data_IF_053397831467
#
_entry.id   IF_053397831467
#
_cell.length_a   1.000
_cell.length_b   1.000
_cell.length_c   1.000
_cell.angle_alpha   90.00
_cell.angle_beta   90.00
_cell.angle_gamma   90.00
#
_symmetry.space_group_name_H-M   'P 1'
#
loop_
_entity.id
_entity.type
_entity.pdbx_description
1 polymer ?
#
# COMPACT_ATOMS: atom_id res chain seq x y z
N UNK A 1 -16.90 -1.10 4.16
CA UNK A 1 -15.89 -1.56 5.15
C UNK A 1 -16.22 -0.84 6.19
N UNK A 2 -16.13 -0.79 7.54
CA UNK A 2 -16.43 -0.24 8.83
C UNK A 2 -15.14 0.35 9.02
N UNK A 3 -14.22 1.29 8.85
CA UNK A 3 -13.16 1.66 9.09
C UNK A 3 -12.83 2.35 10.38
N UNK A 4 -13.53 2.08 11.23
CA UNK A 4 -13.81 2.40 12.83
C UNK A 4 -13.70 1.47 13.66
N UNK A 5 -13.70 -0.04 12.77
CA UNK A 5 -13.47 -1.29 13.90
C UNK A 5 -12.42 -1.51 14.50
N UNK A 6 -12.00 -1.62 15.88
CA UNK A 6 -11.19 -2.65 16.09
C UNK A 6 -10.66 -3.73 15.62
N UNK A 7 -9.14 -3.87 15.07
CA UNK A 7 -8.94 -5.53 14.81
C UNK A 7 -8.68 -6.17 15.64
N UNK A 8 -8.99 -7.76 15.34
CA UNK A 8 -9.43 -8.45 16.18
C UNK A 8 -7.47 -9.45 16.71
N UNK A 9 -7.23 -10.20 17.45
CA UNK A 9 -5.77 -10.53 17.49
C UNK A 9 -5.64 -11.77 16.33
N UNK A 10 -7.14 -11.95 15.99
CA UNK A 10 -6.78 -13.01 15.12
C UNK A 10 -6.36 -12.77 13.94
N UNK A 11 -6.47 -11.33 13.32
CA UNK A 11 -6.02 -10.92 12.11
C UNK A 11 -4.65 -10.25 11.89
N UNK A 12 -4.56 -9.44 13.07
CA UNK A 12 -3.15 -9.24 13.05
C UNK A 12 -1.93 -10.26 12.92
N UNK A 13 -2.43 -11.17 13.76
CA UNK A 13 -1.86 -12.89 13.62
C UNK A 13 -1.83 -13.05 12.14
N UNK A 14 -2.93 -12.85 11.49
CA UNK A 14 -3.22 -13.40 9.91
C UNK A 14 -1.96 -12.86 9.30
N UNK A 15 -1.94 -11.71 9.12
CA UNK A 15 -1.81 -10.23 8.72
C UNK A 15 0.08 -10.39 8.69
N UNK A 16 0.35 -10.66 9.78
CA UNK A 16 1.67 -11.38 10.54
C UNK A 16 2.65 -12.25 9.74
N UNK A 17 1.75 -12.87 8.89
CA UNK A 17 2.25 -14.04 8.29
C UNK A 17 1.48 -14.50 7.00
N UNK A 18 1.08 -13.35 6.47
CA UNK A 18 0.36 -12.95 5.10
C UNK A 18 0.83 -13.81 4.20
N UNK A 19 2.05 -14.08 3.75
CA UNK A 19 2.36 -14.94 2.54
C UNK A 19 2.34 -16.28 2.44
N UNK A 20 2.21 -16.32 3.88
CA UNK A 20 1.67 -18.01 4.48
C UNK A 20 0.59 -17.87 3.90
N UNK A 21 -0.50 -17.43 4.54
CA UNK A 21 -2.15 -17.00 3.94
C UNK A 21 -2.37 -17.06 2.62
N UNK A 22 -2.09 -16.43 2.03
CA UNK A 22 -1.68 -15.91 0.42
C UNK A 22 -1.49 -17.56 -0.37
N UNK A 23 -0.10 -17.44 -0.26
CA UNK A 23 0.57 -19.23 -0.35
C UNK A 23 -1.21 -20.14 -0.54
N UNK A 24 -1.05 -20.61 1.27
CA UNK A 24 -2.19 -21.49 0.97
C UNK A 24 -3.69 -21.17 0.60
N UNK A 25 -3.62 -19.83 0.34
CA UNK A 25 -5.55 -19.53 -0.32
C UNK A 25 -5.44 -19.93 -1.59
N UNK A 26 -4.16 -19.61 -2.44
CA UNK A 26 -3.78 -19.85 -3.94
C UNK A 26 -4.26 -21.74 -3.82
N UNK A 27 -2.77 -21.99 -3.17
CA UNK A 27 -3.20 -23.84 -3.43
C UNK A 27 -4.28 -24.30 -3.18
N UNK A 28 -5.01 -23.75 -2.01
CA UNK A 28 -6.54 -24.26 -1.94
C UNK A 28 -7.50 -23.45 -2.56
N UNK A 29 -7.89 -22.64 -3.77
CA UNK A 29 -8.48 -21.95 -4.56
C UNK A 29 -7.69 -22.95 -5.91
N UNK A 30 -6.87 -22.57 -6.03
CA UNK A 30 -6.39 -23.67 -7.33
C UNK A 30 -6.96 -25.37 -7.23
N UNK A 31 -6.66 -25.81 -6.36
CA UNK A 31 -6.89 -27.19 -5.84
C UNK A 31 -8.41 -27.64 -6.18
N UNK A 32 -9.53 -26.78 -5.49
CA UNK A 32 -10.59 -26.89 -5.84
C UNK A 32 -11.35 -26.63 -7.06
N UNK A 33 -10.63 -25.38 -7.58
CA UNK A 33 -10.96 -25.19 -9.26
C UNK A 33 -10.61 -26.16 -10.19
N UNK A 34 -9.50 -27.24 -9.89
CA UNK A 34 -9.36 -28.58 -10.59
C UNK A 34 -9.91 -29.27 -10.32
N UNK A 35 -10.10 -29.86 -9.07
CA UNK A 35 -11.47 -30.51 -9.10
C UNK A 35 -12.46 -30.40 -9.59
N UNK A 36 -13.47 -29.28 -9.81
CA UNK A 36 -14.47 -28.86 -9.72
C UNK A 36 -14.29 -28.80 -11.80
N UNK A 37 -13.07 -28.38 -12.17
CA UNK A 37 -13.22 -28.75 -13.43
C UNK A 37 -12.88 -30.01 -14.15
N UNK A 38 -12.52 -30.96 -13.62
CA UNK A 38 -12.68 -32.54 -13.44
C UNK A 38 -13.45 -33.09 -13.48
N UNK A 39 -14.69 -33.07 -12.72
CA UNK A 39 -15.99 -33.11 -11.61
C UNK A 39 -17.08 -32.89 -12.98
N UNK A 40 -16.89 -31.86 -13.42
CA UNK A 40 -18.14 -31.42 -14.43
C UNK A 40 -17.68 -31.64 -15.76
N UNK A 41 -16.95 -31.92 -16.03
CA UNK A 41 -15.95 -32.58 -17.61
C UNK A 41 -16.07 -31.11 -18.68
N UNK A 42 -15.17 -30.01 -17.92
CA UNK A 42 -15.09 -28.87 -18.90
C UNK A 42 -14.26 -29.19 -19.50
N UNK A 43 -15.59 -28.69 -20.70
CA UNK A 43 -14.12 -28.15 -22.05
C UNK A 43 -12.84 -27.97 -21.81
N UNK A 44 -11.51 -28.10 -22.50
CA UNK A 44 -10.39 -27.01 -22.11
C UNK A 44 -10.04 -26.09 -20.88
N UNK A 45 -10.67 -27.15 -19.96
CA UNK A 45 -10.45 -27.26 -18.46
C UNK A 45 -8.99 -26.05 -18.24
N UNK A 46 -7.67 -26.12 -19.15
CA UNK A 46 -6.86 -25.69 -18.54
C UNK A 46 -6.89 -23.72 -18.59
N UNK A 47 -7.86 -23.21 -18.90
CA UNK A 47 -7.84 -21.66 -18.59
C UNK A 47 -8.88 -21.22 -17.71
N UNK A 48 -9.79 -21.74 -17.07
CA UNK A 48 -9.89 -21.26 -15.97
C UNK A 48 -8.65 -21.12 -14.83
N UNK A 49 -8.31 -22.73 -14.94
CA UNK A 49 -6.67 -22.73 -14.02
C UNK A 49 -6.19 -21.69 -14.18
N UNK A 50 -5.56 -21.35 -15.35
CA UNK A 50 -4.62 -20.98 -15.75
C UNK A 50 -4.71 -19.10 -15.31
N UNK A 51 -6.45 -18.75 -15.56
CA UNK A 51 -7.29 -17.42 -15.01
C UNK A 51 -7.40 -17.25 -13.41
N UNK A 52 -7.50 -18.22 -12.79
CA UNK A 52 -7.18 -18.11 -11.36
C UNK A 52 -5.82 -17.91 -10.81
N UNK A 53 -4.57 -18.32 -11.43
CA UNK A 53 -3.34 -18.37 -11.21
C UNK A 53 -3.30 -16.46 -11.52
N UNK A 54 -3.82 -16.19 -12.42
CA UNK A 54 -3.47 -15.19 -12.94
C UNK A 54 -3.88 -13.97 -12.48
N UNK A 55 -5.38 -13.99 -11.91
CA UNK A 55 -6.11 -12.89 -11.06
C UNK A 55 -5.60 -13.10 -9.65
N UNK A 56 -5.32 -14.18 -9.40
CA UNK A 56 -4.83 -14.17 -7.83
C UNK A 56 -3.10 -14.09 -7.39
N UNK A 57 -2.51 -14.49 -8.33
CA UNK A 57 -0.97 -14.47 -8.33
C UNK A 57 -1.02 -13.80 -7.42
N UNK A 58 -0.51 -11.75 -7.89
CA UNK A 58 0.01 -10.68 -6.94
C UNK A 58 -1.15 -11.06 -5.65
N UNK A 59 -0.79 -10.26 -5.03
CA UNK A 59 -1.41 -9.99 -3.28
C UNK A 59 -3.01 -10.31 -3.83
N UNK A 60 -3.40 -11.04 -3.09
CA UNK A 60 -5.02 -11.32 -3.71
C UNK A 60 -6.00 -10.52 -2.87
N UNK A 61 -5.93 -9.47 -2.58
CA UNK A 61 -6.65 -8.49 -1.38
C UNK A 61 -8.27 -8.11 -2.56
N UNK A 62 -9.06 -8.12 -2.02
CA UNK A 62 -10.42 -7.90 -2.48
C UNK A 62 -9.97 -6.61 -3.47
N UNK A 63 -9.61 -5.54 -3.15
CA UNK A 63 -9.54 -3.96 -3.84
C UNK A 63 -8.75 -4.29 -5.71
N UNK A 64 -7.94 -5.42 -5.19
CA UNK A 64 -7.32 -5.78 -6.72
C UNK A 64 -7.64 -6.89 -7.37
N UNK A 65 -8.69 -7.83 -6.91
CA UNK A 65 -9.03 -8.81 -7.87
C UNK A 65 -10.01 -8.76 -8.35
N UNK A 66 -11.07 -8.14 -7.87
CA UNK A 66 -12.36 -7.54 -8.17
C UNK A 66 -12.02 -6.61 -10.04
N UNK A 67 -10.78 -5.50 -9.92
CA UNK A 67 -10.96 -4.92 -10.70
C UNK A 67 -10.51 -5.73 -12.01
N UNK A 68 -9.30 -6.31 -11.73
CA UNK A 68 -8.62 -7.33 -12.74
C UNK A 68 -9.18 -8.58 -13.23
N UNK A 69 -10.17 -8.74 -12.54
CA UNK A 69 -11.31 -10.24 -13.01
C UNK A 69 -12.17 -9.59 -14.18
N UNK A 70 -12.73 -8.06 -13.37
CA UNK A 70 -13.15 -7.59 -14.79
C UNK A 70 -12.38 -7.33 -15.84
N UNK A 71 -11.36 -6.92 -15.76
CA UNK A 71 -10.24 -6.57 -16.62
C UNK A 71 -10.04 -7.70 -18.06
N UNK A 72 -10.25 -8.67 -17.39
CA UNK A 72 -9.89 -10.41 -17.87
C UNK A 72 -10.75 -10.75 -18.58
N UNK A 73 -12.03 -10.47 -17.89
CA UNK A 73 -13.21 -10.82 -18.53
C UNK A 73 -13.84 -9.77 -19.67
N UNK A 74 -13.72 -8.29 -19.57
CA UNK A 74 -13.59 -7.68 -21.11
C UNK A 74 -12.73 -7.87 -21.54
N UNK A 75 -11.64 -7.75 -21.48
CA UNK A 75 -10.52 -8.28 -22.34
C UNK A 75 -10.51 -9.37 -23.39
N UNK A 76 -11.00 -10.66 -22.51
CA UNK A 76 -11.48 -11.73 -22.93
C UNK A 76 -12.54 -11.43 -24.22
N UNK A 77 -13.99 -10.79 -23.89
CA UNK A 77 -14.78 -10.89 -24.76
C UNK A 77 -14.43 -9.93 -25.44
N UNK A 78 -13.31 -8.79 -25.46
CA UNK A 78 -12.85 -7.78 -26.82
C UNK A 78 -11.59 -8.68 -27.68
N UNK A 79 -11.23 -9.59 -27.18
CA UNK A 79 -9.77 -10.11 -28.28
C UNK A 79 -10.30 -11.51 -28.67
N UNK A 80 -11.60 -11.89 -28.06
CA UNK A 80 -12.35 -13.59 -28.70
C UNK A 80 -12.96 -12.20 -29.49
N UNK A 81 -13.34 -11.73 -29.29
CA UNK A 81 -14.38 -11.01 -31.29
C UNK A 81 -13.20 -10.70 -32.25
N UNK A 82 -11.99 -10.17 -31.55
CA UNK A 82 -10.90 -10.15 -32.86
C UNK A 82 -10.84 -11.46 -33.71
N UNK A 83 -10.82 -12.22 -32.34
CA UNK A 83 -10.06 -13.23 -33.06
C UNK A 83 -10.71 -14.24 -34.10
N UNK A 84 -12.33 -14.37 -33.65
CA UNK A 84 -13.56 -15.02 -34.18
C UNK A 84 -13.74 -14.40 -35.29
N UNK A 85 -13.51 -13.35 -35.55
CA UNK A 85 -13.41 -12.17 -37.37
C UNK A 85 -12.09 -12.89 -37.94
N UNK A 86 -11.05 -12.75 -37.33
CA UNK A 86 -9.68 -13.31 -38.06
C UNK A 86 -9.86 -14.45 -38.49
N UNK A 87 -10.24 -15.88 -37.46
CA UNK A 87 -10.77 -17.77 -38.14
C UNK A 87 -11.35 -17.45 -39.16
N UNK A 88 -12.92 -16.29 -39.03
CA UNK A 88 -13.67 -16.19 -40.17
C UNK A 88 -12.72 -15.63 -41.43
N UNK A 89 -11.77 -14.63 -41.25
CA UNK A 89 -10.95 -14.02 -42.27
C UNK A 89 -10.16 -15.28 -43.00
N UNK A 90 -9.46 -16.24 -42.21
CA UNK A 90 -9.04 -17.42 -42.35
C UNK A 90 -9.12 -18.30 -43.43
N UNK A 91 -10.85 -18.26 -43.42
CA UNK A 91 -11.63 -19.37 -44.27
C UNK A 91 -11.87 -18.52 -45.61
N UNK A 92 -11.31 -17.11 -46.02
CA UNK A 92 -11.56 -16.24 -47.34
C UNK A 92 -10.34 -16.35 -47.52
N UNK A 93 -9.27 -15.41 -46.92
CA UNK A 93 -7.35 -15.50 -47.08
C UNK A 93 -6.92 -15.47 -46.30
N UNK A 94 -5.64 -16.55 -46.13
CA UNK A 94 -4.48 -16.37 -45.21
C UNK A 94 -3.73 -14.73 -45.01
N UNK A 95 -3.67 -14.25 -46.03
CA UNK A 95 -2.92 -12.71 -45.83
C UNK A 95 -3.86 -11.75 -45.64
N UNK A 96 -5.34 -11.54 -45.70
CA UNK A 96 -6.33 -11.39 -44.99
C UNK A 96 -6.33 -11.18 -43.76
N UNK A 97 -6.53 -12.03 -42.97
CA UNK A 97 -6.46 -12.63 -41.36
C UNK A 97 -4.82 -11.99 -41.11
N UNK A 98 -3.72 -12.34 -41.20
CA UNK A 98 -2.66 -12.02 -40.88
C UNK A 98 -2.38 -10.27 -40.87
N UNK A 99 -2.69 -9.77 -41.86
CA UNK A 99 -2.96 -8.23 -42.15
C UNK A 99 -4.02 -7.65 -40.70
N UNK A 100 -5.31 -8.57 -40.63
CA UNK A 100 -6.13 -8.00 -39.43
C UNK A 100 -5.59 -8.39 -38.09
N UNK A 101 -4.32 -9.27 -37.89
CA UNK A 101 -4.19 -9.61 -37.04
C UNK A 101 -2.82 -8.70 -36.17
N UNK A 102 -2.08 -8.55 -37.21
CA UNK A 102 -1.34 -7.19 -37.11
C UNK A 102 -1.78 -6.18 -36.74
N UNK A 103 -3.20 -5.87 -37.07
CA UNK A 103 -3.86 -4.47 -37.09
C UNK A 103 -4.12 -4.38 -35.43
N UNK A 104 -4.64 -5.53 -35.40
CA UNK A 104 -5.02 -5.84 -33.97
C UNK A 104 -4.34 -5.99 -33.01
N UNK A 105 -2.95 -6.49 -33.36
CA UNK A 105 -1.49 -6.98 -31.65
C UNK A 105 -1.30 -5.40 -32.26
N UNK A 106 -1.20 -4.42 -32.79
CA UNK A 106 -0.60 -3.16 -33.29
C UNK A 106 -1.15 -2.19 -31.95
N UNK A 107 -3.01 -2.35 -32.29
CA UNK A 107 -3.70 -1.81 -31.25
C UNK A 107 -3.13 -2.31 -29.78
N UNK A 108 -3.14 -3.42 -29.72
CA UNK A 108 -3.15 -3.44 -28.24
C UNK A 108 -1.63 -3.54 -27.85
N UNK A 109 -0.51 -3.41 -28.59
CA UNK A 109 0.35 -2.94 -28.20
C UNK A 109 0.38 -1.30 -28.08
N UNK A 110 -0.02 -0.79 -28.52
CA UNK A 110 -0.14 0.79 -28.29
C UNK A 110 -0.94 1.09 -27.08
N UNK A 111 -2.29 0.40 -26.89
CA UNK A 111 -3.54 0.13 -25.66
C UNK A 111 -2.54 -0.36 -24.37
N UNK A 112 -1.02 -1.25 -25.02
CA UNK A 112 -0.54 -1.54 -23.37
C UNK A 112 0.38 -0.56 -22.68
N UNK A 113 0.71 0.77 -23.85
CA UNK A 113 1.36 1.50 -22.96
C UNK A 113 0.59 3.10 -22.73
N UNK A 114 -1.24 2.71 -22.50
CA UNK A 114 -2.18 3.73 -22.01
C UNK A 114 -2.20 3.50 -20.86
N UNK A 115 -3.66 3.84 -20.39
CA UNK A 115 -4.09 4.10 -18.78
C UNK A 115 -4.54 2.75 -18.35
N UNK A 116 -4.70 1.62 -19.08
CA UNK A 116 -5.22 0.00 -18.97
C UNK A 116 -4.25 -1.22 -19.60
N UNK A 117 -3.39 -0.71 -19.13
CA UNK A 117 -2.29 -1.51 -19.18
C UNK A 117 -2.78 -3.04 -19.26
N UNK A 118 -3.14 -3.75 -18.49
CA UNK A 118 -3.73 -4.93 -17.92
C UNK A 118 -4.55 -5.29 -19.36
N UNK A 119 -5.25 -4.68 -19.12
CA UNK A 119 -6.69 -4.76 -19.89
C UNK A 119 -6.21 -5.49 -21.27
N UNK A 120 -5.45 -4.40 -22.14
CA UNK A 120 -5.04 -4.88 -22.78
C UNK A 120 -3.69 -6.08 -23.44
N UNK A 121 -3.00 -6.10 -22.54
CA UNK A 121 -2.32 -7.30 -22.88
C UNK A 121 -3.49 -8.25 -22.83
N UNK A 122 -4.24 -8.21 -21.64
CA UNK A 122 -5.32 -9.44 -22.16
C UNK A 122 -5.92 -9.78 -23.59
N UNK A 123 -6.16 -8.91 -24.16
CA UNK A 123 -7.32 -8.53 -25.24
C UNK A 123 -5.76 -9.74 -26.22
N UNK A 124 -4.94 -8.94 -26.62
CA UNK A 124 -3.81 -9.57 -27.58
C UNK A 124 -3.12 -11.56 -26.95
N UNK A 125 -3.24 -11.13 -25.41
CA UNK A 125 -3.35 -13.08 -25.18
C UNK A 125 -4.46 -13.59 -25.58
N UNK A 126 -6.15 -13.44 -25.32
CA UNK A 126 -6.89 -13.97 -25.52
C UNK A 126 -7.19 -14.22 -27.01
N UNK A 127 -6.79 -13.23 -28.73
CA UNK A 127 -6.78 -13.36 -29.51
C UNK A 127 -5.71 -14.27 -30.34
N UNK A 128 -4.77 -14.23 -29.03
CA UNK A 128 -3.49 -15.02 -30.13
C UNK A 128 -4.06 -16.68 -29.45
N UNK A 129 -4.53 -16.89 -28.42
CA UNK A 129 -5.48 -18.21 -28.44
C UNK A 129 -6.68 -18.58 -29.27
N UNK A 130 -7.15 -17.72 -29.38
CA UNK A 130 -8.26 -17.78 -30.62
C UNK A 130 -7.72 -18.21 -31.74
N UNK A 131 -6.57 -17.46 -32.67
CA UNK A 131 -6.39 -17.48 -33.63
C UNK A 131 -5.28 -18.44 -33.99
N UNK A 132 -5.18 -19.09 -32.42
CA UNK A 132 -3.97 -20.13 -32.22
C UNK A 132 -5.21 -21.81 -32.70
N UNK A 133 -6.65 -21.74 -32.22
CA UNK A 133 -6.96 -22.83 -32.68
C UNK A 133 -7.01 -23.27 -34.19
N UNK A 134 -7.30 -24.21 -34.58
CA UNK A 134 -7.43 -25.01 -35.76
C UNK A 134 -8.20 -24.18 -36.60
N UNK A 135 -8.43 -23.83 -38.15
CA UNK A 135 -8.82 -22.87 -39.01
C UNK A 135 -10.02 -23.06 -39.31
N UNK A 136 -11.27 -22.39 -38.63
CA UNK A 136 -12.63 -22.32 -38.12
C UNK A 136 -13.41 -22.71 -36.79
N UNK A 137 -12.42 -23.26 -36.19
CA UNK A 137 -12.83 -24.03 -35.11
C UNK A 137 -13.36 -22.92 -33.83
N UNK A 138 -14.50 -22.11 -34.49
CA UNK A 138 -15.26 -21.39 -33.76
C UNK A 138 -15.68 -22.12 -32.26
N UNK A 139 -15.86 -23.32 -31.96
CA UNK A 139 -16.80 -24.14 -30.51
C UNK A 139 -15.53 -24.24 -29.78
N UNK A 140 -14.45 -24.25 -29.76
CA UNK A 140 -13.24 -24.57 -29.05
C UNK A 140 -12.73 -23.31 -28.96
N UNK A 141 -12.64 -21.86 -29.61
CA UNK A 141 -12.65 -20.80 -28.89
C UNK A 141 -13.67 -19.97 -28.31
N UNK A 142 -14.86 -20.58 -28.60
CA UNK A 142 -15.85 -19.86 -27.50
C UNK A 142 -15.92 -20.42 -26.52
N UNK A 143 -15.34 -21.94 -26.17
CA UNK A 143 -15.38 -22.57 -24.77
C UNK A 143 -13.98 -21.91 -23.78
N UNK A 144 -13.27 -21.57 -24.75
CA UNK A 144 -11.84 -20.96 -24.28
C UNK A 144 -12.29 -19.63 -23.70
N UNK A 145 -12.94 -19.05 -24.20
CA UNK A 145 -13.24 -17.60 -23.40
C UNK A 145 -14.36 -17.48 -22.29
N UNK A 146 -15.00 -18.68 -22.61
CA UNK A 146 -16.40 -19.08 -21.53
C UNK A 146 -15.50 -19.17 -20.29
N UNK A 147 -14.40 -20.30 -20.38
CA UNK A 147 -13.59 -20.90 -19.51
C UNK A 147 -12.95 -19.88 -18.70
N UNK A 148 -12.57 -18.71 -19.10
CA UNK A 148 -11.69 -17.84 -18.82
C UNK A 148 -12.38 -16.78 -18.24
N UNK A 149 -13.62 -16.19 -18.66
CA UNK A 149 -15.16 -15.98 -17.94
C UNK A 149 -15.15 -16.42 -16.74
N UNK A 150 -15.47 -17.83 -16.57
CA UNK A 150 -15.67 -18.83 -15.10
C UNK A 150 -14.42 -18.68 -14.59
N UNK A 151 -13.24 -18.87 -15.11
CA UNK A 151 -12.09 -18.84 -13.88
C UNK A 151 -11.91 -17.34 -13.67
N UNK A 152 -12.48 -16.23 -13.51
CA UNK A 152 -12.50 -15.07 -13.12
C UNK A 152 -13.67 -15.26 -12.19
N UNK A 153 -14.66 -15.59 -12.46
CA UNK A 153 -15.91 -15.85 -11.43
C UNK A 153 -15.22 -16.30 -10.53
N UNK A 154 -14.92 -18.02 -10.35
CA UNK A 154 -13.89 -18.21 -9.43
C UNK A 154 -13.25 -17.71 -8.54
N UNK A 155 -12.45 -16.97 -8.95
CA UNK A 155 -11.25 -16.20 -8.24
C UNK A 155 -12.06 -15.13 -7.76
N UNK A 156 -12.93 -14.71 -8.05
CA UNK A 156 -13.72 -13.72 -7.47
C UNK A 156 -14.41 -14.38 -5.63
N UNK A 157 -15.28 -15.57 -6.27
CA UNK A 157 -15.49 -16.50 -5.39
C UNK A 157 -14.32 -16.07 -4.14
N UNK A 158 -13.69 -17.80 -4.54
CA UNK A 158 -12.10 -17.59 -3.57
C UNK A 158 -11.93 -16.63 -3.02
N UNK A 159 -11.21 -15.15 -3.80
CA UNK A 159 -11.31 -14.40 -3.24
C UNK A 159 -12.42 -13.75 -2.02
N UNK A 160 -13.43 -13.95 -2.33
CA UNK A 160 -14.44 -13.44 -1.51
C UNK A 160 -15.04 -14.15 0.10
N UNK A 161 -14.79 -15.82 -0.14
CA UNK A 161 -15.01 -16.47 1.25
C UNK A 161 -13.90 -16.12 2.42
N UNK A 162 -12.75 -15.99 1.87
CA UNK A 162 -11.84 -15.38 2.62
C UNK A 162 -10.86 -14.06 2.28
N UNK A 163 -11.50 -13.15 2.54
CA UNK A 163 -11.20 -11.35 1.75
C UNK A 163 -9.98 -11.25 2.66
N UNK A 164 -9.09 -10.96 2.10
CA UNK A 164 -7.92 -10.01 2.66
C UNK A 164 -8.12 -8.95 2.00
N UNK A 165 -8.31 -7.96 3.41
CA UNK A 165 -8.52 -6.48 2.83
C UNK A 165 -7.16 -5.92 3.01
N UNK A 166 -6.42 -4.94 1.74
CA UNK A 166 -5.64 -3.42 1.86
C UNK A 166 -5.55 -2.88 2.57
N UNK A 167 -7.12 -2.20 3.38
CA UNK A 167 -7.03 -1.37 4.55
C UNK A 167 -6.72 -1.57 5.66
N UNK A 168 -6.40 -2.84 6.25
CA UNK A 168 -6.59 -3.73 7.99
C UNK A 168 -4.78 -3.46 7.55
N UNK A 169 -4.17 -4.76 6.34
CA UNK A 169 -2.48 -4.64 6.36
C UNK A 169 -2.29 -3.41 6.47
N UNK A 170 -2.84 -1.97 5.96
CA UNK A 170 -2.17 -0.47 5.59
C UNK A 170 -2.20 -0.14 7.10
N UNK A 171 -3.60 -0.51 7.87
CA UNK A 171 -3.65 0.03 9.16
C UNK A 171 -2.32 -0.89 10.09
N UNK A 172 -2.18 -2.24 9.89
CA UNK A 172 -1.29 -3.17 11.16
C UNK A 172 0.30 -2.25 10.27
N UNK A 173 0.81 -2.13 8.97
CA UNK A 173 1.93 -1.64 8.73
C UNK A 173 2.11 -0.35 9.12
N UNK A 174 1.00 0.65 9.44
CA UNK A 174 1.29 1.96 9.77
C UNK A 174 1.55 1.90 10.89
N UNK A 175 0.16 1.50 11.89
CA UNK A 175 0.75 1.51 13.74
C UNK A 175 1.96 0.59 13.56
N UNK A 176 2.67 -0.14 13.41
CA UNK A 176 4.22 -0.86 13.05
C UNK A 176 5.45 0.05 12.87
N UNK A 177 4.55 0.83 11.70
CA UNK A 177 6.21 2.07 11.32
C UNK A 177 5.83 3.22 12.54
N UNK A 178 4.72 3.88 12.85
CA UNK A 178 4.50 4.70 13.95
C UNK A 178 5.61 4.19 15.28
N UNK A 179 5.05 2.57 15.72
CA UNK A 179 5.60 2.37 16.94
C UNK A 179 7.08 1.83 17.19
N UNK A 180 7.40 1.56 15.88
CA UNK A 180 9.04 1.53 15.69
C UNK A 180 9.48 2.63 15.72
N UNK A 181 9.28 3.84 14.67
CA UNK A 181 9.27 5.55 14.96
C UNK A 181 9.66 5.67 15.85
N UNK A 182 8.55 5.68 17.25
CA UNK A 182 8.71 6.01 18.76
C UNK A 182 10.24 5.69 19.19
N UNK A 183 10.27 4.23 18.86
CA UNK A 183 11.55 3.71 19.36
C UNK A 183 12.52 3.94 19.07
N UNK A 184 12.90 4.43 17.69
CA UNK A 184 13.89 5.16 16.98
C UNK A 184 14.65 6.54 17.34
N UNK A 185 12.97 7.14 18.08
CA UNK A 185 13.58 8.19 18.71
C UNK A 185 13.73 8.43 19.65
N UNK A 186 13.18 7.33 20.50
CA UNK A 186 13.86 7.28 22.23
C UNK A 186 15.02 6.50 21.96
N UNK A 187 15.38 5.88 21.32
CA UNK A 187 16.78 5.00 20.95
C UNK A 187 17.81 6.56 20.80
N UNK A 188 17.42 7.54 19.94
CA UNK A 188 18.17 8.72 19.59
C UNK A 188 18.38 9.81 20.44
N UNK A 189 16.77 9.75 21.16
CA UNK A 189 17.79 11.22 22.08
C UNK A 189 17.51 10.44 23.60
N UNK A 190 17.90 9.08 24.19
CA UNK A 190 17.64 8.87 25.07
C UNK A 190 19.03 9.21 25.93
N UNK A 191 18.38 9.69 27.19
CA UNK A 191 19.73 10.57 28.56
C UNK A 191 20.63 9.90 29.04
N UNK A 192 20.36 8.85 28.95
CA UNK A 192 21.41 7.37 29.50
C UNK A 192 22.64 7.36 28.27
N UNK A 193 22.62 7.62 27.26
CA UNK A 193 23.60 7.38 26.00
C UNK A 193 24.84 8.34 25.91
N UNK A 194 25.70 8.08 26.45
CA UNK A 194 26.92 8.77 26.09
C UNK A 194 27.26 9.07 25.12
N UNK A 195 27.87 8.44 24.05
CA UNK A 195 27.82 8.70 22.33
C UNK A 195 26.88 8.63 21.50
N UNK A 196 26.68 9.14 20.39
CA UNK A 196 25.42 8.97 19.43
C UNK A 196 25.61 7.52 19.26
N UNK A 197 24.42 7.54 19.19
CA UNK A 197 23.97 5.64 18.66
C UNK A 197 23.53 5.24 17.29
N UNK A 198 24.25 4.84 16.77
CA UNK A 198 24.50 4.34 14.90
C UNK A 198 22.96 3.42 14.58
N UNK A 199 22.04 4.70 14.48
CA UNK A 199 20.48 4.05 13.77
C UNK A 199 20.24 4.24 12.51
N UNK A 200 21.54 4.64 11.36
CA UNK A 200 20.96 5.18 9.88
C UNK A 200 20.44 3.81 9.48
N UNK A 201 20.95 2.20 9.44
CA UNK A 201 20.41 1.11 9.04
C UNK A 201 19.13 0.98 9.53
N UNK A 202 18.48 1.21 10.84
CA UNK A 202 17.28 0.91 11.55
C UNK A 202 16.54 2.78 10.78
N UNK A 203 17.11 3.69 10.59
CA UNK A 203 16.33 4.85 10.03
C UNK A 203 15.67 4.24 8.62
N UNK A 204 16.83 3.48 7.44
CA UNK A 204 16.79 3.68 6.26
C UNK A 204 15.89 2.17 6.25
N UNK A 205 15.63 1.66 7.03
CA UNK A 205 14.58 0.14 6.95
C UNK A 205 13.57 0.63 7.48
N UNK A 206 12.65 2.24 8.43
CA UNK A 206 11.46 2.51 8.54
C UNK A 206 11.14 3.25 7.18
N UNK A 207 12.17 4.09 6.45
CA UNK A 207 12.08 4.89 5.15
C UNK A 207 11.50 3.71 4.49
N UNK A 208 12.17 2.23 3.93
CA UNK A 208 12.08 1.39 2.91
C UNK A 208 10.58 0.69 3.59
N UNK A 209 10.15 0.56 4.61
CA UNK A 209 8.80 0.39 5.22
C UNK A 209 7.39 1.15 4.86
N UNK A 210 8.23 2.49 5.00
CA UNK A 210 7.38 3.65 4.43
C UNK A 210 6.47 3.02 2.88
N UNK A 211 7.83 3.24 2.16
CA UNK A 211 7.70 3.14 0.52
C UNK A 211 6.68 1.76 0.44
N UNK A 212 7.34 0.83 1.16
CA UNK A 212 6.47 -1.09 0.34
C UNK A 212 5.11 -0.29 0.76
N UNK A 213 4.54 0.33 1.79
CA UNK A 213 3.09 0.59 1.93
C UNK A 213 2.66 1.26 0.72
N UNK A 214 3.46 2.15 0.07
CA UNK A 214 2.91 2.60 -1.09
C UNK A 214 2.10 1.44 -1.67
N UNK A 215 2.33 0.16 -2.09
CA UNK A 215 1.55 -0.65 -2.46
C UNK A 215 -0.24 -1.05 -2.18
N UNK A 216 0.07 -0.64 -0.87
CA UNK A 216 -1.56 -0.87 0.04
C UNK A 216 -2.68 0.31 -0.85
N UNK A 217 -2.06 1.46 -1.08
CA UNK A 217 -2.68 2.72 -0.91
C UNK A 217 -3.93 2.53 -2.17
N UNK A 218 -4.13 2.10 -3.30
CA UNK A 218 -4.43 2.10 -4.68
C UNK A 218 -5.86 0.98 -3.89
N UNK A 219 -5.51 0.08 -3.49
CA UNK A 219 -6.52 -1.43 -2.94
C UNK A 219 -7.24 -1.12 -1.95
N UNK A 220 -6.16 -0.16 -0.82
CA UNK A 220 -7.38 0.51 0.49
C UNK A 220 -8.43 1.42 0.29
N UNK A 221 -8.41 2.25 -0.92
CA UNK A 221 -8.82 3.67 -1.28
C UNK A 221 -10.23 2.53 -2.06
N UNK A 222 -9.53 1.58 -3.20
CA UNK A 222 -11.06 0.90 -3.63
C UNK A 222 -11.78 -0.02 -2.85
N UNK A 223 -11.68 -0.02 -1.57
CA UNK A 223 -11.86 -1.30 -0.58
C UNK A 223 -13.09 -0.28 0.43
N UNK A 224 -12.09 0.79 0.95
CA UNK A 224 -12.92 1.70 1.58
C UNK A 224 -14.01 2.87 1.22
N UNK A 225 -13.29 3.20 0.11
CA UNK A 225 -14.04 4.43 -0.70
C UNK A 225 -13.64 6.02 -0.58
N UNK A 226 -11.80 5.30 0.42
CA UNK A 226 -11.21 6.83 1.23
C UNK A 226 -10.10 7.43 -0.12
N UNK A 227 -10.38 8.86 -0.24
CA UNK A 227 -10.12 9.21 -1.50
C UNK A 227 -8.23 8.99 -1.03
N UNK A 228 -8.07 8.51 -2.27
CA UNK A 228 -6.10 7.98 -2.65
C UNK A 228 -5.49 9.46 -2.13
N UNK A 229 -5.67 10.39 -1.93
CA UNK A 229 -4.68 11.54 -1.38
C UNK A 229 -4.70 11.52 0.08
N UNK A 230 -5.65 11.22 0.86
CA UNK A 230 -5.62 10.71 2.26
C UNK A 230 -4.71 10.03 2.35
N UNK A 231 -4.22 8.72 1.64
CA UNK A 231 -3.18 8.39 2.22
C UNK A 231 -1.95 8.44 1.32
N UNK A 232 -2.23 9.14 0.24
CA UNK A 232 -0.70 9.91 -0.20
C UNK A 232 -0.29 10.92 0.56
N UNK A 233 -0.93 11.47 1.61
CA UNK A 233 -0.56 12.55 2.44
C UNK A 233 0.06 11.95 3.60
N UNK A 234 -0.58 11.44 4.43
CA UNK A 234 -0.14 10.43 5.05
C UNK A 234 1.30 9.80 4.89
N UNK A 235 1.63 9.02 3.44
CA UNK A 235 2.93 8.69 3.45
C UNK A 235 3.74 9.52 3.25
N UNK A 236 3.49 10.54 2.71
CA UNK A 236 4.79 12.12 2.46
C UNK A 236 5.26 12.47 3.81
N UNK A 237 3.78 12.86 4.55
CA UNK A 237 4.13 12.79 6.42
C UNK A 237 4.57 11.62 6.99
N UNK A 238 4.61 10.85 6.86
CA UNK A 238 5.51 9.23 7.46
C UNK A 238 7.15 9.30 7.24
N UNK A 239 6.78 9.51 5.80
CA UNK A 239 8.30 10.06 5.04
C UNK A 239 9.11 11.13 5.56
N UNK A 240 8.56 12.41 5.63
CA UNK A 240 9.11 13.64 6.20
C UNK A 240 9.59 13.44 7.25
N UNK A 241 8.71 12.78 8.02
CA UNK A 241 9.19 12.33 9.89
C UNK A 241 10.55 11.53 9.86
N UNK A 242 10.58 10.54 9.42
CA UNK A 242 12.16 9.50 9.47
C UNK A 242 12.77 10.87 8.98
N UNK A 243 12.81 11.55 8.01
CA UNK A 243 14.20 11.98 7.36
C UNK A 243 14.01 13.69 8.39
N UNK A 244 13.27 13.89 8.90
CA UNK A 244 13.30 14.99 10.23
C UNK A 244 13.80 14.13 11.53
N UNK A 245 13.78 12.92 11.73
CA UNK A 245 14.31 12.44 13.28
C UNK A 245 15.55 12.43 12.56
N UNK A 246 16.15 11.73 11.51
CA UNK A 246 17.67 11.69 10.82
C UNK A 246 18.25 12.99 11.48
N UNK A 247 17.73 14.52 10.64
CA UNK A 247 18.25 15.52 10.85
C UNK A 247 18.19 16.01 12.58
N UNK A 248 16.98 15.54 13.60
CA UNK A 248 17.28 16.06 15.07
C UNK A 248 18.19 15.35 15.21
N UNK A 249 18.55 14.07 15.33
CA UNK A 249 19.33 13.34 15.98
C UNK A 249 20.95 13.99 15.33
N UNK A 250 21.05 14.08 14.13
CA UNK A 250 22.34 15.01 13.75
C UNK A 250 22.65 16.54 14.30
N UNK A 251 21.73 17.44 14.65
CA UNK A 251 21.68 18.18 15.44
C UNK A 251 21.91 17.84 17.01
N UNK A 252 21.25 17.23 17.49
CA UNK A 252 21.28 16.78 19.00
C UNK A 252 22.76 16.58 19.29
N UNK A 253 23.36 15.33 18.78
CA UNK A 253 24.55 15.05 18.57
C UNK A 253 25.27 15.40 17.88
N UNK A 254 25.73 17.10 17.59
CA UNK A 254 26.39 17.95 16.41
C UNK A 254 27.55 18.07 17.57
N UNK A 255 27.54 18.92 18.90
CA UNK A 255 28.58 19.11 19.53
C UNK A 255 27.84 18.99 20.92
N UNK A 256 29.57 18.67 22.00
CA UNK A 256 28.94 18.48 23.38
C UNK A 256 28.35 19.16 24.10
N UNK A 257 28.50 20.46 23.75
CA UNK A 257 28.19 21.48 24.72
C UNK A 257 26.96 21.65 24.09
N UNK A 258 26.30 21.82 23.41
CA UNK A 258 25.01 22.11 22.89
C UNK A 258 24.48 20.71 23.33
N UNK A 259 24.81 19.40 23.04
CA UNK A 259 24.04 18.28 23.24
C UNK A 259 23.78 18.27 25.21
N UNK A 260 25.01 18.98 25.82
CA UNK A 260 24.51 19.40 27.36
C UNK A 260 23.55 20.27 27.70
N UNK A 261 23.41 21.47 27.22
CA UNK A 261 22.56 22.19 27.15
C UNK A 261 20.96 21.69 26.91
N UNK A 262 20.82 21.13 25.41
CA UNK A 262 19.88 20.25 25.53
C UNK A 262 18.99 19.57 26.03
N UNK A 263 20.13 18.47 26.95
CA UNK A 263 19.95 17.44 28.07
C UNK A 263 19.18 18.11 29.31
N UNK A 264 19.52 18.95 29.55
CA UNK A 264 19.37 20.44 30.85
C UNK A 264 18.22 20.97 30.69
N UNK A 265 17.01 21.20 29.18
CA UNK A 265 16.20 22.20 29.14
C UNK A 265 15.53 21.30 29.58
N UNK A 266 14.19 21.50 29.96
CA UNK A 266 13.37 20.99 30.69
C UNK A 266 11.95 21.14 29.19
N UNK A 267 11.77 22.32 28.96
CA UNK A 267 10.58 22.38 27.57
C UNK A 267 11.07 21.47 26.71
N UNK A 268 12.77 21.00 26.11
CA UNK A 268 12.53 20.18 25.39
C UNK A 268 12.22 18.53 25.46
N UNK A 269 12.36 18.14 26.86
CA UNK A 269 11.97 17.02 27.76
C UNK A 269 10.69 16.77 27.47
N UNK A 270 10.15 17.86 28.03
CA UNK A 270 8.54 17.81 27.38
C UNK A 270 7.96 17.80 26.17
N UNK A 271 8.79 18.66 25.43
CA UNK A 271 8.83 18.13 24.15
C UNK A 271 8.54 16.88 23.50
N UNK A 272 9.71 16.19 23.91
CA UNK A 272 9.94 14.72 23.69
C UNK A 272 8.82 13.95 24.13
N UNK A 273 8.71 14.43 25.90
CA UNK A 273 7.25 12.87 25.94
C UNK A 273 6.18 13.44 25.46
N UNK A 274 5.67 14.24 25.04
CA UNK A 274 4.71 14.39 24.78
C UNK A 274 4.55 13.73 23.13
N UNK A 275 5.76 14.46 22.30
CA UNK A 275 6.12 13.37 21.36
C UNK A 275 5.43 11.94 21.34
N UNK A 276 6.46 11.46 22.20
CA UNK A 276 6.27 10.03 22.42
C UNK A 276 4.76 9.39 22.68
N UNK A 277 4.19 10.31 23.52
CA UNK A 277 2.76 10.10 24.12
C UNK A 277 1.73 9.87 22.59
N UNK A 278 2.34 11.45 22.03
CA UNK A 278 1.49 11.32 20.57
C UNK A 278 1.36 10.15 19.87
N UNK A 279 2.76 9.70 19.37
CA UNK A 279 2.69 8.87 18.45
C UNK A 279 2.43 7.34 18.93
N UNK A 280 2.56 7.23 20.29
CA UNK A 280 1.46 5.97 20.98
C UNK A 280 0.07 6.29 20.94
N UNK A 281 -0.69 7.10 20.75
CA UNK A 281 -2.18 7.48 21.24
C UNK A 281 -2.38 7.42 19.61
N UNK A 282 -1.54 7.77 18.43
CA UNK A 282 -1.72 7.53 17.26
C UNK A 282 -1.50 5.63 16.84
N UNK A 283 -0.60 5.31 17.42
CA UNK A 283 -0.33 3.55 17.01
C UNK A 283 -1.73 2.87 17.95
N UNK A 284 -2.13 3.44 19.07
CA UNK A 284 -3.42 2.83 19.43
C UNK A 284 -4.60 2.81 19.05
N UNK A 285 -4.36 3.86 18.23
CA UNK A 285 -5.95 4.74 17.38
C UNK A 285 -5.94 3.47 16.13
N UNK A 286 -4.44 3.47 15.63
CA UNK A 286 -4.29 2.62 14.27
C UNK A 286 -5.27 1.10 14.55
N UNK A 287 -5.00 0.79 15.32
CA UNK A 287 -5.18 -0.67 16.56
C UNK A 287 -6.75 -0.47 16.44
N UNK A 288 -7.29 0.44 17.44
CA UNK A 288 -8.45 -0.02 17.96
C UNK A 288 -9.44 0.76 17.18
N UNK A 289 -9.05 1.81 16.38
CA UNK A 289 -10.20 2.14 15.23
C UNK A 289 -10.76 3.80 15.78
N UNK A 290 -10.39 3.86 17.09
CA UNK A 290 -10.75 5.33 18.01
C UNK A 290 -9.96 6.12 17.52
N UNK A 291 -10.04 7.45 17.43
CA UNK A 291 -9.28 8.18 16.80
C UNK A 291 -9.23 9.37 18.39
N UNK A 292 -10.33 9.15 19.17
CA UNK A 292 -10.51 10.15 20.39
C UNK A 292 -9.13 10.52 20.88
N UNK A 293 -8.77 9.67 21.85
CA UNK A 293 -7.38 9.79 22.40
C UNK A 293 -6.33 10.71 22.00
N UNK A 294 -5.97 10.79 20.54
CA UNK A 294 -5.10 11.59 19.40
C UNK A 294 -5.32 12.80 19.31
N UNK A 295 -6.47 13.08 19.12
CA UNK A 295 -7.08 15.04 19.58
C UNK A 295 -6.30 15.08 20.75
N UNK A 296 -7.14 15.15 21.76
CA UNK A 296 -6.51 15.26 23.23
C UNK A 296 -5.14 15.86 23.42
N UNK A 297 -3.92 14.96 23.21
CA UNK A 297 -2.67 15.14 23.20
C UNK A 297 -2.07 16.08 21.89
N UNK A 298 -2.41 16.02 21.05
CA UNK A 298 -2.69 17.07 19.72
C UNK A 298 -2.64 18.69 20.59
N UNK A 299 -3.41 18.74 21.54
CA UNK A 299 -3.94 20.40 21.82
C UNK A 299 -2.42 20.85 22.77
N UNK A 300 -2.46 19.50 23.86
CA UNK A 300 -1.10 19.89 24.48
C UNK A 300 0.00 20.09 23.94
N UNK A 301 0.35 19.46 22.99
CA UNK A 301 1.31 19.48 21.76
C UNK A 301 1.52 20.62 21.31
N UNK A 302 0.89 21.60 20.88
CA UNK A 302 0.44 22.97 20.51
C UNK A 302 0.62 23.90 21.28
N UNK A 303 0.46 23.34 22.81
CA UNK A 303 0.78 24.69 23.61
C UNK A 303 2.14 24.60 24.12
N UNK A 304 2.92 23.65 24.28
CA UNK A 304 4.39 23.62 24.38
C UNK A 304 5.22 24.07 23.51
N UNK A 305 4.65 24.01 21.64
CA UNK A 305 5.72 24.09 20.82
C UNK A 305 5.44 26.27 20.90
N UNK A 306 4.07 26.37 21.11
CA UNK A 306 3.72 27.81 21.10
C UNK A 306 4.83 28.37 22.39
N UNK A 307 5.29 28.07 23.64
CA UNK A 307 6.22 28.03 24.42
C UNK A 307 7.80 28.21 23.79
N UNK A 308 7.79 26.98 23.02
CA UNK A 308 9.30 26.84 22.43
C UNK A 308 9.56 27.59 21.24
N UNK A 309 8.73 28.58 20.56
CA UNK A 309 8.34 29.72 19.83
C UNK A 309 8.49 30.80 20.24
N UNK A 310 8.37 31.00 21.32
CA UNK A 310 8.66 31.96 22.45
C UNK A 310 9.72 32.43 23.08
N UNK A 311 10.26 31.31 23.36
CA UNK A 311 11.77 31.26 23.86
C UNK A 311 12.55 31.24 22.99
N UNK A 312 12.41 30.56 21.72
CA UNK A 312 13.14 31.19 20.38
C UNK A 312 13.56 32.15 19.78
N UNK A 313 11.82 33.08 19.97
CA UNK A 313 11.81 34.74 19.90
C UNK A 313 12.57 35.42 20.64
N UNK A 314 12.94 35.22 21.77
CA UNK A 314 13.67 35.96 23.29
C UNK A 314 15.08 35.54 22.93
N UNK A 315 15.57 34.62 22.70
CA UNK A 315 16.83 34.45 22.70
C UNK A 315 17.58 35.48 21.24
N UNK A 316 16.79 35.58 20.28
CA UNK A 316 17.10 36.12 19.08
C UNK A 316 18.17 36.74 18.77
N UNK A 317 18.61 37.91 20.05
CA UNK A 317 19.38 38.63 19.54
C UNK A 317 20.99 38.78 20.21
N UNK A 318 21.69 37.29 20.81
CA UNK A 318 22.93 37.03 20.65
C UNK A 318 23.70 36.31 19.96
N UNK A 319 24.11 37.08 19.08
CA UNK A 319 25.05 36.69 17.81
C UNK A 319 25.57 35.17 18.33
N UNK A 320 25.82 34.60 17.58
CA UNK A 320 26.35 33.27 17.27
C UNK A 320 26.87 32.15 18.03
N UNK A 321 25.48 32.00 18.75
CA UNK A 321 25.54 30.88 20.41
C UNK A 321 24.98 29.64 19.29
N UNK A 322 25.64 28.74 18.76
CA UNK A 322 25.38 27.13 18.54
C UNK A 322 24.13 27.19 17.66
N UNK A 323 24.24 27.25 16.58
CA UNK A 323 23.44 26.93 14.77
C UNK A 323 22.92 25.52 15.34
N UNK A 324 23.65 24.39 15.93
CA UNK A 324 22.89 22.95 16.27
C UNK A 324 21.75 22.56 16.94
N UNK A 325 21.89 24.07 18.26
CA UNK A 325 20.81 24.05 19.25
C UNK A 325 19.55 24.20 18.66
N UNK A 326 19.60 25.52 17.56
CA UNK A 326 18.85 26.73 17.21
C UNK A 326 17.72 25.28 16.16
N UNK A 327 18.55 24.51 15.59
CA UNK A 327 18.38 23.72 14.18
C UNK A 327 17.70 22.67 14.73
N UNK A 328 17.58 21.95 16.27
CA UNK A 328 17.30 21.27 16.94
C UNK A 328 15.73 21.76 17.61
N UNK A 329 15.84 22.53 17.84
CA UNK A 329 14.78 23.69 18.27
C UNK A 329 13.80 23.40 17.57
N UNK A 330 13.95 23.90 16.18
CA UNK A 330 13.04 24.19 15.16
C UNK A 330 12.27 22.93 14.73
N UNK A 331 13.64 22.09 14.38
CA UNK A 331 13.11 20.33 13.76
C UNK A 331 12.29 19.85 14.82
N UNK A 332 12.21 20.46 15.80
CA UNK A 332 11.21 19.80 17.21
C UNK A 332 9.84 20.63 16.90
N UNK A 333 9.90 21.40 16.60
CA UNK A 333 8.76 22.46 16.53
C UNK A 333 8.43 22.04 14.84
N UNK A 334 8.33 21.61 13.96
CA UNK A 334 8.49 21.02 13.02
C UNK A 334 7.83 19.82 12.82
N UNK A 335 8.75 18.80 13.98
CA UNK A 335 8.04 17.37 13.84
C UNK A 335 6.53 17.61 14.14
N UNK A 336 6.52 18.58 15.51
CA UNK A 336 5.54 18.44 16.03
C UNK A 336 4.03 18.51 15.30
N UNK A 337 4.40 19.61 14.45
CA UNK A 337 3.21 20.62 13.03
C UNK A 337 3.19 18.65 11.90
N UNK A 338 3.99 18.24 12.23
CA UNK A 338 4.25 17.09 10.89
C UNK A 338 3.11 15.80 11.53
N UNK A 339 3.47 15.75 13.13
CA UNK A 339 2.78 14.92 13.96
C UNK A 339 1.31 15.03 13.89
N UNK A 340 0.81 16.71 14.39
CA UNK A 340 -0.25 17.05 14.27
C UNK A 340 -0.87 16.92 12.97
N UNK A 341 -0.50 17.16 11.82
CA UNK A 341 -0.94 16.94 10.94
C UNK A 341 -1.19 15.31 9.90
N UNK A 342 -0.66 14.21 10.62
CA UNK A 342 -0.24 12.91 10.52
C UNK A 342 -1.61 12.47 11.48
N UNK A 343 -1.59 12.90 12.72
CA UNK A 343 -3.30 12.85 13.46
C UNK A 343 -4.32 13.06 12.59
N UNK A 344 -4.59 14.44 12.26
CA UNK A 344 -5.53 14.41 11.60
C UNK A 344 -5.97 13.81 10.41
N UNK A 345 -4.95 13.40 9.31
CA UNK A 345 -4.84 12.32 8.50
C UNK A 345 -5.65 10.94 8.48
N UNK A 346 -4.76 10.69 9.70
CA UNK A 346 -4.72 9.09 10.42
C UNK A 346 -6.41 9.43 10.70
N UNK A 347 -7.27 10.65 11.47
CA UNK A 347 -8.51 10.46 12.27
C UNK A 347 -9.31 10.57 10.98
N UNK A 348 -9.63 11.36 9.86
CA UNK A 348 -9.79 11.02 8.73
C UNK A 348 -10.31 10.48 7.76
N UNK A 349 -9.09 9.13 7.70
CA UNK A 349 -8.81 8.10 7.53
C UNK A 349 -9.48 6.90 8.33
N UNK A 350 -10.04 6.99 9.43
CA UNK A 350 -10.46 6.06 10.22
C UNK A 350 -11.94 6.55 10.59
N UNK A 351 -12.18 7.59 9.93
CA UNK A 351 -13.86 8.11 10.35
C UNK A 351 -14.77 7.37 9.43
N UNK A 352 -16.08 7.43 9.58
CA UNK A 352 -17.32 6.51 9.01
C UNK A 352 -17.64 7.06 7.94
#
# INVERSE_FOLDING_TARGET
MRADKSLKPFEIRLYRHYRVVHGVRIALAFVLTFLLVRLLNVPEGTWPLITLVVVMGPISFWGNVVPRAFQRIGGTILGSALGLVALKLELISLPLMVLWCAAAMFLCGWLALGKKPYQALLIGITLSVVVGAPPGDMHTALWRSGDVIFGSLLAMLFTGIWPQRAFIHWRIQMASYVTNFNRLYQAGFSPNLVDRPRLEKHLQQALNDVVKMRGLITPASKETHIQKAIFEAIQTVSRNLVCMLELQINAWWATRPGHFVMLNAHTLRETQQMTQQTLLSIAHALYEGNPQPVRANNEKLTEIVLELRQLLKEQGDDGLAETPVHGYVWLSIELARQLELLSHLICRALRK
#
